data_IF_045075767457
#
_entry.id   IF_045075767457
#
_cell.length_a   1.000
_cell.length_b   1.000
_cell.length_c   1.000
_cell.angle_alpha   90.00
_cell.angle_beta   90.00
_cell.angle_gamma   90.00
#
_symmetry.space_group_name_H-M   'P 1'
#
loop_
_entity.id
_entity.type
_entity.pdbx_description
1 polymer ?
#
# COMPACT_ATOMS: atom_id res chain seq x y z
N UNK A 1 50.49 -13.01 15.45
CA UNK A 1 49.17 -12.35 15.05
C UNK A 1 48.24 -12.78 14.38
N UNK A 2 48.38 -14.06 14.20
CA UNK A 2 47.06 -14.64 13.55
C UNK A 2 45.47 -14.84 13.76
N UNK A 3 45.88 -15.23 15.00
CA UNK A 3 44.48 -15.50 15.49
C UNK A 3 43.73 -14.17 15.67
N UNK A 4 44.05 -13.06 15.37
CA UNK A 4 42.81 -11.88 15.34
C UNK A 4 41.83 -11.09 14.62
N UNK A 5 42.60 -11.86 13.40
CA UNK A 5 41.83 -12.16 12.53
C UNK A 5 40.51 -13.35 11.88
N UNK A 6 40.54 -13.92 11.96
CA UNK A 6 40.39 -15.57 12.01
C UNK A 6 38.93 -15.31 13.21
N UNK A 7 39.06 -14.79 14.58
CA UNK A 7 38.02 -14.40 15.40
C UNK A 7 36.93 -13.14 14.66
N UNK A 8 37.56 -12.19 13.82
CA UNK A 8 36.69 -11.29 13.46
C UNK A 8 35.85 -12.15 12.34
N UNK A 9 36.38 -12.88 11.22
CA UNK A 9 35.81 -13.03 10.53
C UNK A 9 34.85 -13.85 10.68
N UNK A 10 35.18 -15.14 11.59
CA UNK A 10 33.95 -15.89 12.04
C UNK A 10 32.57 -14.98 12.77
N UNK A 11 33.10 -13.65 13.69
CA UNK A 11 31.67 -13.16 14.13
C UNK A 11 31.07 -12.24 13.05
N UNK A 12 31.43 -12.08 11.93
CA UNK A 12 30.62 -10.91 10.51
C UNK A 12 29.85 -12.61 10.34
N UNK A 13 29.91 -13.59 9.86
CA UNK A 13 29.33 -14.99 9.53
C UNK A 13 28.69 -15.13 10.06
N UNK A 14 28.54 -14.77 12.02
CA UNK A 14 27.44 -15.14 12.66
C UNK A 14 26.10 -14.43 12.41
N UNK A 15 26.85 -12.95 12.38
CA UNK A 15 25.79 -11.70 12.12
C UNK A 15 25.18 -11.90 10.92
N UNK A 16 25.37 -12.45 10.18
CA UNK A 16 24.72 -12.46 8.26
C UNK A 16 23.84 -13.86 8.83
N UNK A 17 24.30 -14.34 9.87
CA UNK A 17 23.09 -15.46 10.17
C UNK A 17 22.16 -15.61 11.22
N UNK A 18 21.79 -14.08 11.46
CA UNK A 18 20.57 -13.53 12.40
C UNK A 18 19.86 -12.70 11.51
N UNK A 19 20.46 -12.07 10.75
CA UNK A 19 18.93 -11.73 9.37
C UNK A 19 18.46 -13.03 9.15
N UNK A 20 17.47 -13.31 9.51
CA UNK A 20 16.66 -14.21 9.41
C UNK A 20 15.39 -13.00 8.68
N UNK A 21 15.09 -12.69 7.16
CA UNK A 21 14.24 -12.13 6.69
C UNK A 21 13.06 -12.36 7.07
N UNK A 22 12.25 -11.74 7.82
CA UNK A 22 11.05 -11.60 8.04
C UNK A 22 10.50 -12.67 6.98
N UNK A 23 9.85 -13.49 6.94
CA UNK A 23 9.82 -14.49 5.51
C UNK A 23 8.61 -13.80 5.14
N UNK A 24 8.27 -12.73 4.26
CA UNK A 24 7.43 -11.92 3.32
C UNK A 24 7.28 -13.17 2.28
N UNK A 25 5.95 -13.20 1.91
CA UNK A 25 5.17 -14.29 1.10
C UNK A 25 4.51 -13.10 0.14
N UNK A 26 4.79 -13.20 -1.11
CA UNK A 26 4.07 -13.02 -1.96
C UNK A 26 2.62 -12.86 -2.31
N UNK A 27 1.43 -12.50 -2.26
CA UNK A 27 0.31 -12.35 -2.28
C UNK A 27 -0.40 -11.73 -3.56
N UNK A 28 -0.82 -12.45 -4.25
CA UNK A 28 -1.27 -11.82 -5.37
C UNK A 28 -3.36 -11.56 -5.92
N UNK A 29 -3.49 -10.36 -6.16
CA UNK A 29 -4.62 -9.44 -6.58
C UNK A 29 -5.06 -9.76 -7.74
N UNK A 30 -6.32 -9.07 -8.50
CA UNK A 30 -6.77 -9.23 -9.45
C UNK A 30 -5.85 -8.31 -10.93
N UNK A 31 -5.53 -6.78 -10.04
CA UNK A 31 -4.25 -5.97 -10.72
C UNK A 31 -3.14 -5.88 -10.45
N UNK A 32 -2.62 -5.96 -9.25
CA UNK A 32 -1.35 -6.49 -8.29
C UNK A 32 -1.13 -7.49 -7.50
N UNK A 33 0.07 -7.24 -7.33
CA UNK A 33 0.75 -8.35 -6.39
C UNK A 33 1.70 -7.29 -5.24
N UNK A 34 1.66 -8.11 -3.98
CA UNK A 34 3.06 -7.37 -3.05
C UNK A 34 3.45 -8.38 -2.29
N UNK A 35 4.47 -7.99 -1.82
CA UNK A 35 5.39 -9.05 -0.96
C UNK A 35 4.87 -8.96 0.65
N UNK A 36 4.05 -9.78 1.62
CA UNK A 36 3.53 -9.58 2.61
C UNK A 36 4.38 -9.84 3.65
N UNK A 37 4.98 -9.21 4.40
CA UNK A 37 6.21 -9.65 5.91
C UNK A 37 4.95 -10.18 7.03
N UNK A 38 5.19 -11.45 7.81
CA UNK A 38 4.88 -12.25 8.11
C UNK A 38 4.11 -11.35 9.34
N UNK A 39 4.77 -9.88 10.22
CA UNK A 39 4.13 -9.59 10.96
C UNK A 39 2.63 -8.60 10.42
N UNK A 40 2.17 -8.81 9.29
CA UNK A 40 1.29 -7.69 8.80
C UNK A 40 -0.01 -8.88 8.62
N UNK A 41 -0.96 -8.52 8.76
CA UNK A 41 -2.37 -9.18 7.95
C UNK A 41 -3.24 -8.74 7.14
N UNK A 42 -3.81 -9.79 6.56
CA UNK A 42 -4.34 -8.85 5.00
C UNK A 42 -5.45 -9.58 4.86
N UNK A 43 -6.13 -8.28 4.45
CA UNK A 43 -7.84 -8.68 4.52
C UNK A 43 -8.22 -8.48 2.60
N UNK A 44 -8.95 -9.07 2.16
CA UNK A 44 -9.57 -8.53 0.90
C UNK A 44 -11.20 -8.66 0.68
N UNK A 45 -11.76 -7.42 0.50
CA UNK A 45 -13.36 -7.36 0.32
C UNK A 45 -13.33 -6.48 -0.85
N UNK A 46 -14.71 -6.87 -1.77
CA UNK A 46 -14.65 -6.14 -2.92
C UNK A 46 -13.43 -5.19 -3.90
N UNK A 47 -12.32 -6.36 -3.94
CA UNK A 47 -11.45 -5.63 -4.51
C UNK A 47 -10.47 -5.00 -3.73
N UNK A 48 -10.59 -4.39 -2.72
CA UNK A 48 -10.19 -3.71 -1.51
C UNK A 48 -9.35 -4.47 -0.98
N UNK A 49 -7.64 -4.34 -0.94
CA UNK A 49 -6.88 -5.23 -0.43
C UNK A 49 -6.49 -4.35 0.89
N UNK A 50 -6.39 -4.51 2.08
CA UNK A 50 -6.22 -4.21 3.52
C UNK A 50 -4.96 -4.86 4.12
N UNK A 51 -3.88 -4.07 4.21
CA UNK A 51 -2.35 -4.57 5.06
C UNK A 51 -2.73 -3.95 6.83
N UNK A 52 -2.53 -4.31 7.32
CA UNK A 52 -2.31 -3.95 8.96
C UNK A 52 -1.08 -4.70 9.66
N UNK A 53 -0.64 -3.75 9.88
CA UNK A 53 0.51 -3.96 11.34
C UNK A 53 -0.06 -4.53 12.28
N UNK A 54 -0.95 -3.23 12.69
CA UNK A 54 -2.06 -2.98 14.26
C UNK A 54 -3.28 -2.70 13.60
N UNK A 55 -4.52 -2.78 14.30
CA UNK A 55 -6.28 -2.46 14.21
C UNK A 55 -5.42 -0.58 13.79
N UNK A 56 -5.23 -0.11 13.99
CA UNK A 56 -4.66 1.49 13.58
C UNK A 56 -3.56 1.94 12.93
N UNK A 57 -2.82 0.85 12.46
CA UNK A 57 -1.18 1.34 11.64
C UNK A 57 -1.57 0.09 10.51
N UNK A 58 -2.03 0.91 9.45
CA UNK A 58 -2.56 0.09 8.12
C UNK A 58 -2.51 1.07 6.40
N UNK A 59 -2.20 0.09 5.58
CA UNK A 59 -3.17 0.52 4.51
C UNK A 59 -3.76 -0.12 3.22
N UNK A 60 -5.12 0.46 2.58
CA UNK A 60 -5.75 -0.24 1.77
C UNK A 60 -5.55 0.19 0.40
N UNK A 61 -5.24 -0.63 -0.39
CA UNK A 61 -5.46 -0.26 -2.05
C UNK A 61 -6.21 -1.34 -2.80
N UNK A 62 -7.18 -0.49 -4.16
CA UNK A 62 -8.21 -1.00 -4.78
C UNK A 62 -7.22 -0.42 -6.03
N UNK A 63 -7.05 -0.95 -6.83
CA UNK A 63 -7.09 -0.97 -8.55
C UNK A 63 -8.26 -1.31 -8.93
N UNK A 64 -8.78 -0.52 -9.80
CA UNK A 64 -9.65 -0.77 -10.95
C UNK A 64 -10.10 -0.46 -12.40
N UNK A 65 -10.14 -1.17 -13.08
CA UNK A 65 -10.14 -0.02 -15.04
C UNK A 65 -11.29 0.28 -14.56
N UNK A 66 -11.09 1.42 -15.56
CA UNK A 66 -12.52 2.18 -15.88
C UNK A 66 -14.01 1.56 -15.74
N UNK A 67 -14.10 0.22 -16.45
CA UNK A 67 -14.86 -0.09 -16.88
C UNK A 67 -15.03 -1.14 -15.20
N UNK A 68 -14.37 -1.52 -14.68
CA UNK A 68 -14.56 -1.69 -13.26
C UNK A 68 -15.35 -0.53 -12.06
N UNK A 69 -14.99 0.72 -12.56
CA UNK A 69 -15.20 2.18 -11.94
C UNK A 69 -16.37 2.43 -12.14
N UNK A 70 -17.09 1.78 -13.38
CA UNK A 70 -18.39 2.36 -13.51
C UNK A 70 -18.04 3.35 -14.58
N UNK A 71 -16.61 3.66 -15.33
CA UNK A 71 -16.67 5.02 -16.23
C UNK A 71 -17.13 6.35 -15.19
N UNK A 72 -16.79 6.54 -14.28
CA UNK A 72 -17.25 7.19 -13.81
C UNK A 72 -15.88 8.04 -13.82
N UNK A 73 -15.88 9.49 -13.46
CA UNK A 73 -15.13 10.52 -13.47
C UNK A 73 -14.28 10.51 -12.22
N UNK A 74 -13.09 10.58 -12.06
CA UNK A 74 -11.97 10.57 -11.00
C UNK A 74 -13.16 11.13 -9.62
N UNK A 75 -13.54 12.48 -9.87
CA UNK A 75 -14.45 13.33 -8.95
C UNK A 75 -16.12 12.28 -8.60
N UNK A 76 -16.39 12.04 -9.75
CA UNK A 76 -17.61 11.27 -9.21
C UNK A 76 -17.46 9.73 -8.45
N UNK A 77 -16.39 9.35 -8.59
CA UNK A 77 -15.66 7.86 -8.46
C UNK A 77 -15.16 8.36 -6.55
N UNK A 78 -14.40 9.01 -6.57
CA UNK A 78 -13.95 9.63 -5.36
C UNK A 78 -15.43 10.08 -4.09
N UNK A 79 -16.48 10.78 -5.12
CA UNK A 79 -17.70 11.05 -4.41
C UNK A 79 -18.58 9.91 -3.95
N UNK A 80 -18.22 9.08 -5.12
CA UNK A 80 -19.40 7.29 -4.59
C UNK A 80 -18.78 7.08 -3.50
N UNK A 81 -17.26 6.81 -3.66
CA UNK A 81 -16.56 5.82 -2.32
C UNK A 81 -16.58 6.62 -1.09
N UNK A 82 -16.45 8.26 -0.90
CA UNK A 82 -16.94 9.24 0.17
C UNK A 82 -17.88 8.61 0.86
N UNK A 83 -19.11 8.84 -0.01
CA UNK A 83 -20.74 8.21 0.38
C UNK A 83 -20.61 7.11 1.07
N UNK A 84 -19.79 5.90 0.62
CA UNK A 84 -19.97 4.69 1.08
C UNK A 84 -19.10 4.51 2.15
N UNK A 85 -17.89 5.06 2.35
CA UNK A 85 -17.59 5.13 3.35
C UNK A 85 -17.73 6.05 4.70
N UNK A 86 -18.69 6.73 4.26
CA UNK A 86 -19.40 7.75 5.33
C UNK A 86 -18.61 9.12 5.29
N UNK A 87 -17.47 9.22 4.46
CA UNK A 87 -16.37 10.33 4.66
C UNK A 87 -16.98 11.36 3.99
N UNK A 88 -15.70 12.50 4.26
CA UNK A 88 -15.86 14.11 3.84
C UNK A 88 -16.21 14.36 2.28
N UNK A 89 -16.41 15.64 1.97
CA UNK A 89 -16.72 15.74 0.37
C UNK A 89 -15.27 15.87 -0.14
N UNK A 90 -14.86 14.76 -1.16
CA UNK A 90 -13.69 14.66 -1.71
C UNK A 90 -13.20 16.86 -2.01
N UNK A 91 -11.79 16.96 -2.31
CA UNK A 91 -11.29 18.05 -2.66
C UNK A 91 -10.12 17.32 -3.58
N UNK A 92 -9.87 18.08 -4.51
CA UNK A 92 -9.04 18.24 -5.53
C UNK A 92 -7.29 17.84 -4.40
N UNK A 93 -6.70 16.93 -5.32
CA UNK A 93 -5.39 17.19 -5.14
C UNK A 93 -4.47 17.82 -6.03
N UNK A 94 -2.54 18.14 -5.55
CA UNK A 94 -2.24 19.08 -6.44
C UNK A 94 -1.61 18.31 -7.33
N UNK A 95 -1.76 16.89 -6.94
CA UNK A 95 -1.09 15.54 -8.18
C UNK A 95 -2.07 14.92 -8.99
N UNK A 96 -3.22 15.90 -9.07
CA UNK A 96 -4.45 15.85 -10.08
C UNK A 96 -5.06 14.77 -9.70
N UNK A 97 -5.27 14.32 -8.37
CA UNK A 97 -6.22 13.50 -7.91
C UNK A 97 -7.51 13.99 -7.12
N UNK A 98 -8.09 13.35 -6.09
CA UNK A 98 -8.78 13.62 -5.49
C UNK A 98 -8.95 12.81 -3.93
N UNK A 99 -9.04 13.47 -2.88
CA UNK A 99 -8.81 13.09 -1.67
C UNK A 99 -9.98 13.67 -0.49
N UNK A 100 -10.23 12.47 0.06
CA UNK A 100 -11.27 12.86 1.76
C UNK A 100 -10.89 11.90 2.77
N UNK A 101 -11.29 12.32 3.45
CA UNK A 101 -11.39 11.74 4.95
C UNK A 101 -12.43 10.83 5.17
N UNK A 102 -12.03 9.93 5.78
CA UNK A 102 -13.07 8.45 6.22
C UNK A 102 -12.75 7.92 7.67
N UNK A 103 -13.45 7.45 8.26
CA UNK A 103 -13.00 6.16 9.59
C UNK A 103 -12.78 4.83 9.16
N UNK A 104 -11.96 4.02 9.62
CA UNK A 104 -11.67 2.92 9.50
C UNK A 104 -11.69 2.18 11.41
N UNK A 105 -12.60 1.85 10.95
CA UNK A 105 -13.21 1.56 12.65
C UNK A 105 -13.36 2.41 13.60
N UNK A 106 -12.17 2.62 14.48
CA UNK A 106 -11.88 3.63 15.10
C UNK A 106 -11.17 5.13 15.38
N UNK A 107 -10.45 4.92 13.60
CA UNK A 107 -9.41 5.23 13.30
C UNK A 107 -10.03 6.37 12.45
N UNK A 108 -9.51 7.99 12.31
CA UNK A 108 -9.48 8.67 11.09
C UNK A 108 -8.54 8.28 10.15
N UNK A 109 -8.88 7.98 8.73
CA UNK A 109 -8.40 7.66 7.28
C UNK A 109 -8.41 8.69 6.63
N UNK A 110 -6.88 8.55 5.57
CA UNK A 110 -6.81 9.55 4.56
C UNK A 110 -6.94 8.34 3.06
N UNK A 111 -8.17 9.16 2.58
CA UNK A 111 -8.32 8.21 1.17
C UNK A 111 -7.83 8.97 -0.16
N UNK A 112 -6.97 8.46 -1.35
CA UNK A 112 -6.51 9.32 -2.21
C UNK A 112 -7.60 8.38 -3.23
N UNK A 113 -7.84 9.03 -4.09
CA UNK A 113 -8.14 8.86 -5.75
C UNK A 113 -7.28 9.22 -6.51
N UNK A 114 -7.23 8.38 -7.30
CA UNK A 114 -6.37 9.01 -8.73
C UNK A 114 -6.55 8.24 -9.51
N UNK A 115 -6.32 8.50 -10.91
CA UNK A 115 -6.51 7.84 -11.88
C UNK A 115 -6.49 8.03 -13.65
N UNK A 116 -5.85 7.54 -14.39
CA UNK A 116 -5.52 8.05 -15.90
C UNK A 116 -6.80 7.46 -17.17
N UNK A 117 -6.27 7.52 -18.25
CA UNK A 117 -7.41 6.98 -19.17
C UNK A 117 -7.81 5.53 -19.08
N UNK A 118 -6.88 4.61 -18.75
CA UNK A 118 -7.66 2.95 -18.38
C UNK A 118 -7.81 2.75 -16.39
N UNK A 119 -7.64 3.28 -16.23
CA UNK A 119 -7.34 3.04 -14.82
C UNK A 119 -7.80 3.63 -13.99
N UNK A 120 -7.82 3.28 -12.12
CA UNK A 120 -8.64 4.07 -11.13
C UNK A 120 -8.03 3.34 -9.67
N UNK A 121 -7.31 4.04 -8.94
CA UNK A 121 -6.84 3.82 -7.72
C UNK A 121 -7.53 4.46 -6.45
N UNK A 122 -7.43 2.98 -5.50
CA UNK A 122 -8.48 4.29 -4.12
C UNK A 122 -7.21 3.43 -3.41
N UNK A 123 -6.42 4.15 -2.62
CA UNK A 123 -5.41 4.63 -1.70
C UNK A 123 -6.15 5.05 -0.43
N UNK A 124 -5.72 4.42 1.04
CA UNK A 124 -6.23 4.64 2.23
C UNK A 124 -5.25 3.75 2.99
N UNK A 125 -4.99 5.45 4.00
CA UNK A 125 -4.02 5.05 5.19
C UNK A 125 -4.30 5.41 6.56
N UNK A 126 -4.01 4.58 7.59
CA UNK A 126 -4.35 5.47 8.67
C UNK A 126 -4.14 7.26 9.00
N UNK A 127 -4.92 8.32 9.18
CA UNK A 127 -4.47 9.44 9.23
C UNK A 127 -3.49 9.92 9.98
N UNK A 128 -2.73 9.35 10.88
CA UNK A 128 -1.22 9.32 11.97
C UNK A 128 -0.13 9.96 11.20
N UNK A 129 0.39 11.14 11.38
CA UNK A 129 1.57 11.09 11.71
C UNK A 129 2.76 10.26 12.37
N UNK A 130 2.40 8.87 12.18
CA UNK A 130 2.78 7.53 12.81
C UNK A 130 3.40 7.45 12.32
N UNK A 131 4.90 7.03 12.06
CA UNK A 131 5.78 6.43 11.06
C UNK A 131 5.52 4.88 11.18
N UNK A 132 5.26 4.77 9.31
CA UNK A 132 4.98 3.11 9.45
C UNK A 132 6.32 2.27 9.74
N UNK A 133 5.71 0.83 10.67
CA UNK A 133 6.86 -0.47 10.90
C UNK A 133 7.15 -0.99 9.93
N UNK A 134 8.22 -1.08 9.67
CA UNK A 134 9.34 -1.31 8.28
C UNK A 134 8.82 -2.36 7.64
N UNK A 135 7.62 -3.23 8.26
CA UNK A 135 7.00 -4.32 7.67
C UNK A 135 5.89 -4.16 7.25
N UNK A 136 5.24 -3.18 7.27
CA UNK A 136 4.14 -2.66 6.58
C UNK A 136 5.08 -1.49 5.40
N UNK A 137 5.81 -0.72 5.44
CA UNK A 137 6.90 -0.07 4.73
C UNK A 137 6.98 -1.17 3.44
N UNK A 138 8.11 -2.19 3.80
CA UNK A 138 8.04 -3.16 2.93
C UNK A 138 6.97 -3.99 2.28
N UNK A 139 5.45 -4.19 2.83
CA UNK A 139 4.55 -4.20 1.84
C UNK A 139 4.05 -3.71 1.01
N UNK A 140 4.24 -2.22 1.38
CA UNK A 140 3.69 -0.76 0.22
C UNK A 140 4.84 -0.62 -0.53
N UNK A 141 6.48 -1.12 -0.51
CA UNK A 141 7.32 -0.87 -1.50
C UNK A 141 7.08 -1.78 -2.57
N UNK A 142 6.77 -3.44 -1.99
CA UNK A 142 6.31 -4.47 -2.94
C UNK A 142 5.84 -4.17 -3.87
N UNK A 143 4.41 -3.23 -3.78
CA UNK A 143 3.34 -3.43 -4.78
C UNK A 143 4.01 -3.41 -6.24
N UNK A 144 3.49 -3.94 -6.83
CA UNK A 144 3.81 -4.19 -8.31
C UNK A 144 2.51 -4.75 -9.07
N UNK A 145 2.11 -3.89 -10.27
CA UNK A 145 1.15 -4.22 -11.11
C UNK A 145 1.21 -5.33 -11.93
N UNK A 146 0.29 -6.34 -12.18
CA UNK A 146 0.66 -7.93 -12.45
C UNK A 146 0.37 -7.88 -14.49
N UNK A 147 0.68 -6.40 -15.00
CA UNK A 147 0.89 -6.43 -16.31
C UNK A 147 1.88 -4.99 -16.37
N UNK A 148 3.25 -4.98 -17.34
CA UNK A 148 3.51 -3.39 -17.62
C UNK A 148 2.74 -2.19 -17.45
N UNK A 149 1.50 -2.45 -17.90
CA UNK A 149 0.45 -1.11 -17.93
C UNK A 149 -0.37 -0.75 -16.72
N UNK A 150 -0.28 -1.68 -15.52
CA UNK A 150 -0.94 -1.50 -14.71
C UNK A 150 0.71 -1.23 -13.84
N UNK A 151 1.58 -1.73 -14.06
CA UNK A 151 3.15 -1.78 -13.68
C UNK A 151 3.37 -0.19 -13.34
N UNK A 152 3.22 0.66 -14.89
CA UNK A 152 3.88 1.71 -14.75
C UNK A 152 2.68 2.91 -13.96
N UNK A 153 1.22 2.64 -14.41
CA UNK A 153 -0.09 3.36 -13.75
C UNK A 153 0.12 3.55 -11.76
N UNK A 154 0.60 2.50 -11.67
CA UNK A 154 1.20 2.08 -10.23
C UNK A 154 2.48 2.99 -9.39
N UNK A 155 3.60 2.48 -10.42
CA UNK A 155 4.79 3.30 -10.52
C UNK A 155 4.47 4.80 -10.55
N UNK A 156 3.93 5.70 -11.00
CA UNK A 156 4.06 7.10 -11.22
C UNK A 156 2.68 7.51 -10.08
N UNK A 157 2.14 6.66 -9.64
CA UNK A 157 0.99 7.15 -9.11
C UNK A 157 1.25 7.02 -7.49
N UNK A 158 2.25 6.05 -6.75
CA UNK A 158 2.68 5.57 -5.42
C UNK A 158 4.19 5.94 -5.35
N UNK A 159 5.08 5.79 -6.44
CA UNK A 159 6.11 6.06 -5.80
C UNK A 159 6.85 7.52 -6.83
N UNK A 160 5.98 8.14 -7.52
CA UNK A 160 6.50 9.03 -8.46
C UNK A 160 7.32 10.80 -6.97
N UNK A 161 8.44 10.75 -7.27
CA UNK A 161 9.09 12.09 -6.66
C UNK A 161 9.18 12.95 -7.79
#
# INVERSE_FOLDING_TARGET
MLNRFFLLSLFCLSLLALSCPALAKEMKFAHFSMDVPAACTVQEREGKVTVRATPEIFFTIAVFTRGEAGNLSDKDFAAKLAQQLKGSAPVATEDGGWSFTARAGAVAANVDVIGDADYVMMFMSDAGDKEWPEALQAAYDSIKGNNAKIDDFLQKTLFAE
#
